data_IF_391358632253
#
_entry.id   IF_391358632253
#
_cell.length_a   1.000
_cell.length_b   1.000
_cell.length_c   1.000
_cell.angle_alpha   90.00
_cell.angle_beta   90.00
_cell.angle_gamma   90.00
#
_symmetry.space_group_name_H-M   'P 1'
#
loop_
_entity.id
_entity.type
_entity.pdbx_description
1 polymer ?
#
# COMPACT_ATOMS: atom_id res chain seq x y z
N UNK A 1 7.67 7.51 11.03
CA UNK A 1 6.56 6.77 11.15
C UNK A 1 7.02 5.25 11.42
N UNK A 2 6.14 4.69 12.51
CA UNK A 2 6.58 2.87 12.55
C UNK A 2 5.18 2.44 12.34
N UNK A 3 5.66 1.09 11.92
CA UNK A 3 5.00 0.19 11.56
C UNK A 3 3.67 -0.18 11.95
N UNK A 4 3.72 0.11 13.55
CA UNK A 4 2.44 0.23 14.11
C UNK A 4 1.13 1.03 13.49
N UNK A 5 2.27 2.63 13.12
CA UNK A 5 0.78 3.71 12.64
C UNK A 5 0.75 3.14 11.32
N UNK A 6 1.23 2.87 10.45
CA UNK A 6 1.41 2.09 9.11
C UNK A 6 -0.08 1.14 9.25
N UNK A 7 -0.07 0.34 9.97
CA UNK A 7 -0.76 -1.24 10.56
C UNK A 7 -1.98 -0.27 10.74
N UNK A 8 -2.09 1.01 11.87
CA UNK A 8 -3.26 0.90 12.45
C UNK A 8 -3.79 1.81 11.37
N UNK A 9 -3.27 2.80 10.24
CA UNK A 9 -3.78 3.65 9.54
C UNK A 9 -4.35 2.48 7.85
N UNK A 10 -3.58 1.12 7.70
CA UNK A 10 -4.20 0.79 6.96
C UNK A 10 -5.72 -0.22 6.83
N UNK A 11 -5.75 -0.44 8.45
CA UNK A 11 -6.75 -1.21 9.24
C UNK A 11 -8.01 -0.07 9.26
N UNK A 12 -7.88 1.48 9.16
CA UNK A 12 -9.05 2.01 9.53
C UNK A 12 -9.22 2.37 7.80
N UNK A 13 -9.08 1.41 6.85
CA UNK A 13 -9.12 1.62 5.52
C UNK A 13 -9.19 0.40 4.69
N UNK A 14 -9.68 -0.83 5.56
CA UNK A 14 -9.96 -2.04 4.68
C UNK A 14 -11.20 -2.06 4.20
N UNK A 15 -11.14 -2.44 3.02
CA UNK A 15 -12.38 -2.63 1.91
C UNK A 15 -12.47 -1.09 1.46
N UNK A 16 -11.26 0.21 1.37
CA UNK A 16 -12.32 1.30 1.33
C UNK A 16 -11.14 1.30 -0.43
N UNK A 17 -11.48 2.18 -1.27
CA UNK A 17 -9.98 2.29 -2.50
C UNK A 17 -9.27 2.95 -1.80
N UNK A 18 -8.03 3.04 -2.04
CA UNK A 18 -6.94 4.54 -2.03
C UNK A 18 -6.45 4.16 -3.43
N UNK A 19 -5.49 5.44 -3.16
CA UNK A 19 -4.67 5.46 -4.09
C UNK A 19 -3.03 4.89 -4.10
N UNK A 20 -2.35 4.01 -5.32
CA UNK A 20 -1.02 3.73 -4.14
C UNK A 20 -0.14 4.04 -6.01
N UNK A 21 0.93 4.77 -5.43
CA UNK A 21 2.03 5.33 -6.34
C UNK A 21 3.47 4.69 -5.74
N UNK A 22 3.58 3.27 -6.67
CA UNK A 22 4.59 2.91 -7.14
C UNK A 22 5.79 3.20 -7.70
N UNK A 23 7.54 3.46 -6.77
CA UNK A 23 8.01 3.85 -7.70
C UNK A 23 9.16 3.14 -8.15
N UNK A 24 8.94 2.95 -9.30
CA UNK A 24 9.61 2.86 -10.50
C UNK A 24 11.19 3.17 -10.84
N UNK A 25 11.66 3.49 -9.59
CA UNK A 25 13.34 4.27 -9.76
C UNK A 25 12.89 5.66 -11.10
N UNK A 26 14.22 6.25 -10.87
CA UNK A 26 14.80 7.94 -12.05
C UNK A 26 13.26 8.65 -12.07
N UNK A 27 12.68 8.92 -11.19
CA UNK A 27 11.73 9.46 -11.07
C UNK A 27 10.23 9.28 -12.09
N UNK A 28 10.18 7.72 -12.11
CA UNK A 28 8.92 7.25 -12.69
C UNK A 28 8.07 6.54 -11.75
N UNK A 29 6.85 6.34 -11.93
CA UNK A 29 5.90 5.95 -11.41
C UNK A 29 5.06 5.16 -11.84
N UNK A 30 4.25 4.42 -11.14
CA UNK A 30 2.84 3.86 -11.20
C UNK A 30 2.11 3.85 -10.74
N UNK A 31 0.75 4.54 -10.88
CA UNK A 31 -0.15 4.95 -9.62
C UNK A 31 -1.56 3.81 -10.41
N UNK A 32 -2.12 3.68 -9.49
CA UNK A 32 -3.24 3.00 -9.35
C UNK A 32 -4.56 2.44 -8.37
N UNK A 33 -5.50 2.58 -8.01
CA UNK A 33 -6.26 2.19 -7.39
C UNK A 33 -6.75 0.93 -7.05
N UNK A 34 -6.65 0.41 -5.51
CA UNK A 34 -6.86 -0.60 -4.76
C UNK A 34 -7.47 -0.46 -3.78
N UNK A 35 -8.29 -1.93 -3.09
CA UNK A 35 -8.94 -1.80 -2.23
C UNK A 35 -7.89 -2.72 -1.33
N UNK A 36 -7.77 -1.78 -0.31
CA UNK A 36 -6.74 -2.29 1.17
C UNK A 36 -7.65 -3.97 1.64
N UNK A 37 -7.50 -5.32 1.23
CA UNK A 37 -8.51 -6.14 1.76
C UNK A 37 -7.27 -6.79 3.12
N UNK A 38 -6.45 -7.26 3.24
CA UNK A 38 -6.01 -7.59 4.64
C UNK A 38 -4.91 -7.46 4.55
N UNK A 39 -4.44 -7.43 6.30
CA UNK A 39 -2.98 -7.01 6.98
C UNK A 39 -2.51 -8.13 7.46
N UNK A 40 -1.29 -8.26 7.28
CA UNK A 40 -0.64 -10.11 7.92
C UNK A 40 0.56 -8.64 8.74
N UNK A 41 1.04 -9.57 9.43
CA UNK A 41 2.33 -9.41 10.41
C UNK A 41 3.07 -8.04 9.53
N UNK A 42 3.63 -8.63 8.15
CA UNK A 42 4.98 -7.65 8.09
C UNK A 42 4.26 -7.63 6.56
N UNK A 43 3.48 -7.75 5.93
CA UNK A 43 2.68 -7.07 4.43
C UNK A 43 1.33 -6.99 4.58
N UNK A 44 1.11 -6.60 3.69
CA UNK A 44 -0.11 -6.19 3.20
C UNK A 44 -0.94 -6.77 1.95
N UNK A 45 -2.51 -7.16 1.57
CA UNK A 45 -2.82 -7.54 1.16
C UNK A 45 -3.86 -6.21 -0.04
N UNK A 46 -3.70 -6.34 -1.28
CA UNK A 46 -4.65 -5.22 -2.11
C UNK A 46 -5.34 -5.44 -3.12
N UNK A 47 -6.30 -5.38 -3.48
CA UNK A 47 -6.68 -5.93 -4.64
C UNK A 47 -6.51 -4.68 -5.71
N UNK A 48 -7.00 -5.00 -7.12
CA UNK A 48 -7.00 -3.67 -8.17
C UNK A 48 -7.05 -4.37 -9.20
N UNK A 49 -7.22 -3.70 -10.13
CA UNK A 49 -8.03 -4.20 -11.39
C UNK A 49 -7.21 -4.85 -12.18
N UNK A 50 -5.57 -4.93 -11.86
CA UNK A 50 -4.66 -5.84 -12.20
C UNK A 50 -4.07 -6.87 -11.31
N UNK A 51 -5.32 -7.24 -10.76
CA UNK A 51 -5.16 -8.40 -9.73
C UNK A 51 -4.31 -8.26 -8.64
N UNK A 52 -4.27 -8.93 -7.72
CA UNK A 52 -4.13 -9.20 -6.50
C UNK A 52 -2.61 -8.65 -6.12
N UNK A 53 -2.38 -7.67 -5.63
CA UNK A 53 -1.14 -7.47 -5.08
C UNK A 53 -0.93 -7.14 -2.90
N UNK A 54 0.41 -7.74 -3.22
CA UNK A 54 1.19 -7.71 -1.76
C UNK A 54 2.62 -6.42 -1.70
N UNK A 55 2.23 -6.02 -0.74
CA UNK A 55 3.25 -4.96 -0.38
C UNK A 55 3.79 -5.37 1.04
N UNK A 56 4.95 -4.94 1.55
CA UNK A 56 5.39 -4.84 2.61
C UNK A 56 5.30 -3.78 3.39
N UNK A 57 5.11 -3.59 4.81
CA UNK A 57 5.14 -1.78 5.31
C UNK A 57 6.37 -1.72 5.17
N UNK A 58 7.40 -2.02 4.86
CA UNK A 58 8.49 -1.67 5.14
C UNK A 58 8.53 -0.69 3.81
N UNK A 59 8.39 -0.81 2.87
CA UNK A 59 8.13 -0.33 1.65
C UNK A 59 7.44 1.49 1.34
N UNK A 60 6.65 1.24 2.58
CA UNK A 60 5.59 2.73 3.04
C UNK A 60 6.68 3.49 3.70
N UNK A 61 7.44 2.22 4.38
CA UNK A 61 8.39 3.49 5.52
C UNK A 61 9.29 4.05 4.36
N UNK A 62 10.14 3.16 3.27
CA UNK A 62 10.95 3.20 2.37
C UNK A 62 10.84 4.41 1.32
N UNK A 63 9.41 5.02 0.83
CA UNK A 63 9.09 5.54 0.36
C UNK A 63 9.19 5.01 -0.94
N UNK A 64 9.23 3.38 -1.07
CA UNK A 64 9.33 2.73 -2.25
C UNK A 64 7.72 2.47 -3.02
N UNK A 65 6.54 2.76 -1.90
CA UNK A 65 5.07 3.17 -2.57
C UNK A 65 4.47 4.53 -1.33
N UNK A 66 3.34 4.70 -1.76
CA UNK A 66 3.52 5.57 -1.72
C UNK A 66 1.27 5.58 -1.33
N UNK A 67 0.79 5.83 -0.59
CA UNK A 67 -0.66 5.89 -0.28
C UNK A 67 -1.32 6.73 -0.09
N UNK A 68 -1.84 7.22 -0.89
CA UNK A 68 -3.05 8.58 -0.78
C UNK A 68 -4.70 7.92 -0.11
N UNK A 69 -4.98 7.99 0.91
CA UNK A 69 -6.15 7.11 1.74
C UNK A 69 -7.32 8.36 1.08
#
# INVERSE_FOLDING_TARGET
MTIYEIKKKLGNNIGKEVSIKYNLGRNKYEEYIAIIKELYDYIFIVDSKYGVKSFSYRDIMTKTILIDY
#
